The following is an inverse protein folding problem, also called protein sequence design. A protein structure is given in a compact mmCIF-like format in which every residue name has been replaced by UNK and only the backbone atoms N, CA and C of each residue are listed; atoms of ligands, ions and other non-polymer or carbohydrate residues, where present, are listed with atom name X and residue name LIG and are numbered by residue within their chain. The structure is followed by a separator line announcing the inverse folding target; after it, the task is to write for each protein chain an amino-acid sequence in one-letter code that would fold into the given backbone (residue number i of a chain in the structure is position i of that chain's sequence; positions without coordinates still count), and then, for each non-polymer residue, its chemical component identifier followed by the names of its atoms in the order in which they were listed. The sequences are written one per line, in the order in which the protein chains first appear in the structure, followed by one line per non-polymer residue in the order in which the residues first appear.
data_IF_222387258278
#
_entry.id   IF_222387258278
#
_cell.length_a   1.000
_cell.length_b   1.000
_cell.length_c   1.000
_cell.angle_alpha   90.00
_cell.angle_beta   90.00
_cell.angle_gamma   90.00
#
_symmetry.space_group_name_H-M   'P 1'
#
loop_
_entity.id
_entity.type
_entity.pdbx_description
1 polymer ?
#
# COMPACT_ATOMS: atom_id res chain seq x y z
N UNK A 1 23.99 -3.69 -25.58
CA UNK A 1 22.57 -3.91 -25.11
C UNK A 1 21.74 -3.13 -24.24
N UNK A 2 20.60 -2.82 -25.11
CA UNK A 2 19.80 -1.84 -24.24
C UNK A 2 19.19 -1.98 -23.00
N UNK A 3 19.55 -1.45 -21.93
CA UNK A 3 19.18 -1.69 -20.50
C UNK A 3 17.22 -0.94 -21.08
N UNK A 4 16.72 -2.63 -20.34
CA UNK A 4 15.03 -2.44 -21.01
C UNK A 4 14.19 -1.54 -19.39
N UNK A 5 14.68 -0.31 -19.95
CA UNK A 5 14.28 0.26 -18.77
C UNK A 5 12.76 0.47 -18.62
N UNK A 6 12.24 0.27 -18.11
CA UNK A 6 10.70 -0.21 -17.45
C UNK A 6 10.29 1.10 -17.99
N UNK A 7 9.01 1.00 -18.89
CA UNK A 7 7.84 2.23 -19.48
C UNK A 7 7.78 3.11 -18.24
N UNK A 8 7.22 4.02 -17.66
CA UNK A 8 6.91 4.89 -16.57
C UNK A 8 5.63 4.63 -15.82
N UNK A 9 4.68 3.83 -16.72
CA UNK A 9 3.81 3.07 -16.42
C UNK A 9 3.93 1.88 -15.88
N UNK A 10 4.76 1.45 -16.48
CA UNK A 10 5.48 0.00 -15.69
C UNK A 10 6.28 -0.33 -14.59
N UNK A 11 6.97 1.00 -14.39
CA UNK A 11 7.74 1.41 -13.30
C UNK A 11 6.31 2.15 -12.06
N UNK A 12 5.46 3.35 -12.35
CA UNK A 12 4.80 3.62 -11.89
C UNK A 12 3.79 2.28 -10.99
N UNK A 13 2.99 1.31 -11.62
CA UNK A 13 2.54 0.21 -11.44
C UNK A 13 2.93 -1.34 -10.63
N UNK A 14 4.16 -0.83 -10.53
CA UNK A 14 5.47 -1.68 -10.15
C UNK A 14 5.64 -1.37 -8.82
N UNK A 15 5.84 0.02 -8.17
CA UNK A 15 5.98 1.08 -6.92
C UNK A 15 4.54 0.52 -6.06
N UNK A 16 3.25 0.73 -6.89
CA UNK A 16 2.32 0.67 -6.42
C UNK A 16 2.37 -1.04 -5.95
N UNK A 17 2.02 -1.91 -6.35
CA UNK A 17 2.05 -3.05 -6.18
C UNK A 17 2.80 -3.65 -4.50
N UNK A 18 3.99 -2.59 -4.71
CA UNK A 18 5.72 -3.18 -3.15
C UNK A 18 4.37 -2.54 -2.75
N UNK A 19 4.25 -1.30 -2.63
CA UNK A 19 3.84 -0.74 -1.58
C UNK A 19 2.15 -1.16 -1.06
N UNK A 20 1.44 -2.32 -1.79
CA UNK A 20 0.25 -2.72 -1.24
C UNK A 20 0.93 -4.27 -0.28
N UNK A 21 1.74 -4.68 -0.84
CA UNK A 21 2.56 -5.88 0.07
C UNK A 21 3.18 -5.24 0.53
N UNK A 22 4.08 -4.12 0.99
CA UNK A 22 4.62 -3.65 2.33
C UNK A 22 3.48 -3.21 3.09
N UNK A 23 2.09 -2.92 2.93
CA UNK A 23 1.64 -2.36 3.97
C UNK A 23 0.59 -3.87 4.53
N UNK A 24 0.78 -5.06 3.73
CA UNK A 24 0.54 -6.28 3.91
C UNK A 24 0.86 -6.98 5.21
N UNK A 25 2.29 -6.85 4.78
CA UNK A 25 3.35 -7.46 5.12
C UNK A 25 3.43 -6.74 6.55
N UNK A 26 3.56 -5.77 6.60
CA UNK A 26 3.55 -4.73 8.32
C UNK A 26 2.18 -5.29 9.03
N UNK A 27 1.00 -5.22 8.74
CA UNK A 27 -0.22 -5.63 9.12
C UNK A 27 0.12 -7.25 9.71
N UNK A 28 0.13 -8.21 8.81
CA UNK A 28 0.41 -9.32 9.12
C UNK A 28 2.09 -9.69 10.16
N UNK A 29 3.15 -8.82 10.04
CA UNK A 29 4.03 -8.77 11.00
C UNK A 29 3.59 -8.22 12.67
N UNK A 30 2.74 -7.62 12.96
CA UNK A 30 1.63 -7.26 13.77
C UNK A 30 0.44 -8.01 14.18
N UNK A 31 0.33 -8.93 13.69
CA UNK A 31 -0.90 -9.94 13.52
C UNK A 31 -2.25 -9.20 13.64
N UNK A 32 -2.64 -7.92 13.04
CA UNK A 32 -3.29 -7.37 12.64
C UNK A 32 -4.35 -8.16 11.68
N UNK A 33 -5.70 -8.24 11.82
CA UNK A 33 -6.44 -9.10 10.84
C UNK A 33 -6.99 -8.06 9.67
N UNK A 34 -7.50 -8.82 8.95
CA UNK A 34 -8.16 -7.28 7.71
C UNK A 34 -8.86 -6.43 8.57
N UNK A 35 -10.15 -7.06 9.29
CA UNK A 35 -11.04 -6.62 9.70
C UNK A 35 -11.06 -5.68 11.24
N UNK A 36 -9.75 -5.79 11.70
CA UNK A 36 -9.12 -4.99 12.39
C UNK A 36 -8.21 -3.63 11.84
N UNK A 37 -7.94 -3.80 11.12
CA UNK A 37 -7.23 -3.19 9.99
C UNK A 37 -8.65 -1.92 9.48
N UNK A 38 -9.77 -2.31 9.01
CA UNK A 38 -10.98 -1.81 8.52
C UNK A 38 -11.44 -1.01 9.35
N UNK A 39 -11.32 -1.37 11.03
CA UNK A 39 -11.88 -0.57 12.50
C UNK A 39 -10.66 0.26 12.56
N UNK A 40 -9.97 0.29 12.56
CA UNK A 40 -8.87 1.02 12.87
C UNK A 40 -8.94 1.75 11.77
N UNK A 41 -8.98 1.77 10.51
CA UNK A 41 -8.80 2.92 9.13
C UNK A 41 -10.45 4.20 9.33
N UNK A 42 -11.31 2.96 10.21
CA UNK A 42 -12.54 3.86 9.35
C UNK A 42 -13.34 3.12 8.08
N UNK A 43 -12.97 2.04 7.60
CA UNK A 43 -13.22 1.53 6.20
C UNK A 43 -13.66 0.04 5.86
N UNK A 44 -14.18 -0.49 5.22
CA UNK A 44 -14.33 -1.63 5.15
C UNK A 44 -13.50 -2.69 4.75
N UNK A 45 -13.58 -4.04 4.94
CA UNK A 45 -12.45 -5.28 4.87
C UNK A 45 -11.79 -5.02 3.05
N UNK A 46 -13.43 -4.89 2.50
CA UNK A 46 -12.43 -5.17 0.73
C UNK A 46 -12.21 -3.65 0.53
N UNK A 47 -11.90 -2.70 0.95
CA UNK A 47 -11.28 -1.27 0.60
C UNK A 47 -9.70 -2.02 1.40
N UNK A 48 -9.65 -2.61 2.38
CA UNK A 48 -8.10 -3.15 2.98
C UNK A 48 -7.43 -3.95 2.06
N UNK A 49 -8.38 -4.74 1.49
CA UNK A 49 -7.76 -6.03 0.45
C UNK A 49 -7.59 -5.24 -0.69
N UNK A 50 -8.57 -4.26 -1.38
CA UNK A 50 -8.06 -3.36 -2.27
C UNK A 50 -6.53 -2.76 -2.43
N UNK A 51 -6.26 -2.20 -1.24
CA UNK A 51 -5.35 -1.54 -1.34
C UNK A 51 -4.22 -2.30 -1.06
N UNK A 52 -4.13 -3.30 -0.21
CA UNK A 52 -3.05 -4.15 -0.46
C UNK A 52 -2.88 -5.25 -1.65
N UNK A 53 -3.89 -5.00 -2.74
CA UNK A 53 -3.50 -5.73 -4.02
C UNK A 53 -3.17 -4.76 -5.06
N UNK A 54 -2.84 -3.37 -4.52
CA UNK A 54 -3.21 -2.46 -5.72
C UNK A 54 -4.13 -2.61 -6.83
N UNK A 55 -6.08 -2.54 -6.48
CA UNK A 55 -7.12 -2.80 -7.07
C UNK A 55 -7.42 -1.91 -6.99
N UNK A 56 -7.21 -0.79 -8.59
CA UNK A 56 -7.94 0.33 -8.86
C UNK A 56 -6.97 1.58 -8.48
N UNK A 57 -7.51 2.57 -8.28
CA UNK A 57 -7.10 3.92 -7.63
C UNK A 57 -7.01 4.25 -6.48
N UNK A 58 -5.89 4.22 -5.95
CA UNK A 58 -5.97 3.76 -4.33
C UNK A 58 -5.49 5.49 -4.04
N UNK A 59 -5.85 6.60 -3.57
CA UNK A 59 -5.40 7.88 -2.93
C UNK A 59 -4.35 7.53 -2.31
N UNK A 60 -2.88 8.61 -2.37
CA UNK A 60 -1.94 8.23 -1.58
C UNK A 60 -2.15 8.78 0.59
N UNK A 61 -3.51 9.27 0.49
CA UNK A 61 -4.07 9.61 1.65
C UNK A 61 -3.83 8.51 2.28
N UNK A 62 -5.07 7.72 1.51
CA UNK A 62 -5.73 6.74 2.18
C UNK A 62 -4.56 5.62 2.41
N UNK A 63 -3.43 5.70 2.00
CA UNK A 63 -1.50 4.25 1.99
C UNK A 63 -1.49 5.04 3.26
N UNK A 64 -1.03 6.23 3.52
CA UNK A 64 -1.12 6.92 4.28
C UNK A 64 -1.68 6.92 5.55
N UNK A 65 -2.63 6.51 6.10
CA UNK A 65 -3.38 6.67 7.13
C UNK A 65 -3.52 4.99 7.64
N UNK A 66 -3.02 4.73 6.30
CA UNK A 66 -2.64 2.86 6.76
C UNK A 66 -2.01 2.79 7.37
N UNK A 67 -0.67 3.56 7.09
CA UNK A 67 0.53 3.39 7.42
C UNK A 67 0.25 3.96 8.55
N UNK A 68 -0.04 4.53 8.95
CA UNK A 68 -0.12 5.41 10.58
C UNK A 68 -0.56 4.54 11.42
N UNK A 69 -1.56 3.94 10.87
CA UNK A 69 -2.54 3.21 11.91
C UNK A 69 -1.44 1.42 12.55
N UNK A 70 -0.97 0.93 11.38
CA UNK A 70 0.28 0.64 11.70
C UNK A 70 1.32 1.33 12.11
N UNK A 71 1.34 1.71 12.46
CA UNK A 71 2.58 2.97 13.26
C UNK A 71 4.14 2.83 12.49
N UNK A 72 3.71 2.41 11.23
CA UNK A 72 4.60 3.15 10.35
C UNK A 72 4.40 4.66 9.80
N UNK A 73 5.60 5.38 9.33
CA UNK A 73 5.46 6.09 8.73
C UNK A 73 5.77 6.24 6.95
N UNK A 74 4.66 6.56 5.72
CA UNK A 74 5.13 6.37 4.89
C UNK A 74 5.93 8.00 4.50
N UNK A 75 7.12 7.84 3.84
CA UNK A 75 8.30 9.22 3.56
C UNK A 75 8.33 8.97 2.01
N UNK A 76 8.20 9.92 1.34
CA UNK A 76 8.34 10.09 -0.23
C UNK A 76 10.01 11.16 -0.28
N UNK A 77 10.85 10.42 -0.93
CA UNK A 77 11.94 11.27 -1.10
C UNK A 77 12.27 11.27 -2.50
N UNK A 78 11.54 12.97 -2.89
CA UNK A 78 11.89 13.03 -4.23
C UNK A 78 13.53 13.46 -4.74
N UNK A 79 14.05 12.89 -5.66
CA UNK A 79 15.35 13.10 -5.67
C UNK A 79 15.30 14.23 -6.89
#
# INVERSE_FOLDING_TARGET
MSKNIPDRHKMTSFIQEELGALLRATREDKGISIAQAAEMLGTTEEEIIKIEKNIGLIPLSLIQRYADVLGKKLQLKFL
#
